data_IF_221459382733
#
_entry.id   IF_221459382733
#
_cell.length_a   1.000
_cell.length_b   1.000
_cell.length_c   1.000
_cell.angle_alpha   90.00
_cell.angle_beta   90.00
_cell.angle_gamma   90.00
#
_symmetry.space_group_name_H-M   'P 1'
#
loop_
_entity.id
_entity.type
_entity.pdbx_description
1 polymer ?
#
# COMPACT_ATOMS: atom_id res chain seq x y z
N UNK A 1 6.72 3.09 -22.23
CA UNK A 1 6.90 2.61 -21.03
C UNK A 1 5.86 1.91 -20.33
N UNK A 2 5.46 0.88 -20.70
CA UNK A 2 4.17 -0.12 -19.73
C UNK A 2 4.23 0.31 -18.35
N UNK A 3 3.38 0.04 -17.62
CA UNK A 3 2.69 0.16 -16.28
C UNK A 3 3.97 -0.91 -15.17
N UNK A 4 4.23 -1.79 -16.05
CA UNK A 4 5.14 -2.62 -15.55
C UNK A 4 6.22 -2.62 -15.27
N UNK A 5 7.46 -1.88 -16.01
CA UNK A 5 8.27 -2.09 -16.23
C UNK A 5 8.79 -0.38 -15.73
N UNK A 6 7.66 0.49 -15.31
CA UNK A 6 7.67 1.55 -14.40
C UNK A 6 7.59 1.75 -13.29
N UNK A 7 6.70 0.24 -12.56
CA UNK A 7 6.84 -0.11 -11.22
C UNK A 7 7.86 -0.61 -10.76
N UNK A 8 8.43 -1.11 -11.82
CA UNK A 8 10.48 -1.91 -11.64
C UNK A 8 10.77 -1.17 -11.04
N UNK A 9 10.86 -0.24 -12.49
CA UNK A 9 12.03 1.27 -12.46
C UNK A 9 11.61 2.05 -11.06
N UNK A 10 10.83 2.17 -10.25
CA UNK A 10 10.40 2.85 -9.49
C UNK A 10 10.51 2.29 -7.95
N UNK A 11 10.53 1.17 -8.04
CA UNK A 11 11.23 -0.07 -6.82
C UNK A 11 12.36 0.09 -6.80
N UNK A 12 13.17 0.25 -7.72
CA UNK A 12 14.75 0.21 -8.04
C UNK A 12 15.12 1.93 -7.18
N UNK A 13 14.35 2.92 -7.37
CA UNK A 13 14.96 4.26 -7.04
C UNK A 13 14.81 4.00 -5.41
N UNK A 14 16.32 4.09 -5.02
CA UNK A 14 16.56 4.24 -3.88
C UNK A 14 16.86 5.82 -3.27
N UNK A 15 16.34 6.99 -3.97
CA UNK A 15 16.62 8.07 -3.40
C UNK A 15 14.92 8.76 -3.55
N UNK A 16 13.70 8.09 -3.36
CA UNK A 16 12.43 9.19 -4.27
C UNK A 16 12.66 11.05 -4.06
N UNK A 17 11.89 11.26 -5.02
CA UNK A 17 11.52 12.64 -5.05
C UNK A 17 10.56 12.64 -4.81
N UNK A 18 9.61 13.53 -4.63
CA UNK A 18 8.20 13.95 -4.69
C UNK A 18 7.53 13.38 -5.27
N UNK A 19 7.65 14.10 -6.40
CA UNK A 19 6.47 14.08 -7.98
C UNK A 19 7.11 12.25 -7.93
N UNK A 20 7.78 12.03 -7.96
CA UNK A 20 8.12 10.31 -7.61
C UNK A 20 6.98 9.37 -6.65
N UNK A 21 7.03 9.82 -5.47
CA UNK A 21 5.73 9.32 -4.61
C UNK A 21 4.40 10.22 -5.00
N UNK A 22 4.46 11.05 -5.41
CA UNK A 22 3.19 11.61 -5.88
C UNK A 22 2.32 10.38 -7.21
N UNK A 23 3.56 10.27 -7.90
CA UNK A 23 3.10 9.38 -9.35
C UNK A 23 2.66 7.96 -9.14
N UNK A 24 3.11 7.24 -7.55
CA UNK A 24 2.53 6.70 -6.84
C UNK A 24 1.91 6.31 -6.21
N UNK A 25 1.44 7.24 -5.85
CA UNK A 25 0.05 7.48 -4.85
C UNK A 25 -0.76 7.43 -5.95
N UNK A 26 -0.72 8.16 -7.11
CA UNK A 26 -2.15 8.40 -7.98
C UNK A 26 -2.02 6.54 -9.03
N UNK A 27 -0.82 6.30 -8.86
CA UNK A 27 -1.11 4.80 -9.24
C UNK A 27 -2.24 3.92 -8.03
N UNK A 28 -1.33 3.75 -6.70
CA UNK A 28 -2.52 3.08 -5.89
C UNK A 28 -3.57 3.32 -5.68
N UNK A 29 -4.04 5.17 -5.91
CA UNK A 29 -5.42 5.49 -5.88
C UNK A 29 -5.99 4.68 -7.02
N UNK A 30 -6.00 4.37 -8.27
CA UNK A 30 -6.56 3.65 -9.00
C UNK A 30 -6.73 2.40 -8.68
N UNK A 31 -5.78 1.51 -8.53
CA UNK A 31 -5.56 0.04 -8.08
C UNK A 31 -6.59 -0.26 -7.28
N UNK A 32 -6.95 0.95 -5.89
CA UNK A 32 -7.65 0.78 -4.70
C UNK A 32 -9.03 1.15 -5.05
N UNK A 33 -8.90 1.91 -5.87
CA UNK A 33 -10.50 2.56 -6.74
C UNK A 33 -10.81 0.69 -7.35
N UNK A 34 -10.14 0.53 -8.68
CA UNK A 34 -10.38 -0.79 -8.70
C UNK A 34 -10.74 -2.04 -7.72
N UNK A 35 -10.09 -2.09 -7.36
CA UNK A 35 -10.12 -3.48 -6.34
C UNK A 35 -11.59 -3.15 -5.23
N UNK A 36 -11.98 -2.18 -4.92
CA UNK A 36 -13.11 -1.94 -4.02
C UNK A 36 -14.35 -1.83 -4.79
N UNK A 37 -14.44 -1.47 -6.64
CA UNK A 37 -15.83 -1.65 -7.26
C UNK A 37 -15.45 -3.29 -7.73
N UNK A 38 -14.36 -3.38 -7.42
CA UNK A 38 -14.64 -5.14 -7.79
C UNK A 38 -14.70 -6.27 -6.90
N UNK A 39 -14.92 -5.30 -5.39
CA UNK A 39 -15.51 -6.16 -4.16
C UNK A 39 -14.13 -7.00 -3.79
N UNK A 40 -12.98 -6.63 -4.22
CA UNK A 40 -11.52 -7.17 -3.52
C UNK A 40 -11.20 -6.68 -2.34
N UNK A 41 -10.56 -7.43 -1.39
CA UNK A 41 -10.18 -6.84 -0.10
C UNK A 41 -9.15 -5.62 -0.64
N UNK A 42 -8.75 -5.23 0.19
CA UNK A 42 -7.50 -4.02 0.17
C UNK A 42 -7.06 -4.30 1.97
N UNK A 43 -6.22 -3.27 2.53
CA UNK A 43 -5.58 -3.09 3.28
C UNK A 43 -5.43 -1.27 3.36
N UNK A 44 -5.90 -1.12 5.12
CA UNK A 44 -5.39 -0.44 5.72
C UNK A 44 -4.71 -0.15 6.37
N UNK A 45 -3.33 0.45 5.73
CA UNK A 45 -2.08 0.39 6.71
C UNK A 45 -1.86 1.82 7.22
N UNK A 46 -1.60 1.61 8.45
CA UNK A 46 -0.85 2.77 9.13
C UNK A 46 -2.13 3.07 10.61
N UNK A 47 -1.67 3.85 11.16
CA UNK A 47 -2.60 4.22 12.20
C UNK A 47 -3.85 5.34 12.04
N UNK A 48 -4.86 4.94 12.79
CA UNK A 48 -6.34 5.62 12.59
C UNK A 48 -6.62 7.08 13.21
N UNK A 49 -5.55 7.18 14.20
CA UNK A 49 -5.71 8.63 14.52
C UNK A 49 -4.59 10.00 13.87
N UNK A 50 -3.54 8.97 13.60
CA UNK A 50 -2.60 9.87 13.28
C UNK A 50 -1.84 9.71 11.41
N UNK A 51 -2.48 9.31 10.99
CA UNK A 51 -3.02 9.16 9.28
C UNK A 51 -2.27 7.39 8.96
N UNK A 52 -3.45 7.33 7.90
CA UNK A 52 -3.36 5.74 7.41
C UNK A 52 -3.57 5.88 5.69
N UNK A 53 -2.95 4.83 4.72
CA UNK A 53 -3.13 4.86 3.57
C UNK A 53 -4.41 3.67 3.27
N UNK A 54 -4.37 3.03 2.17
CA UNK A 54 -5.65 2.25 1.41
C UNK A 54 -4.44 1.55 1.10
N UNK A 55 -4.20 -0.28 0.76
CA UNK A 55 -3.56 -0.65 -0.58
C UNK A 55 -3.98 -2.04 -0.74
N UNK A 56 -3.98 -2.33 -1.64
CA UNK A 56 -4.64 -3.98 -2.56
C UNK A 56 -4.10 -4.42 -1.74
N UNK A 57 -5.27 -5.03 -1.77
CA UNK A 57 -4.60 -6.70 -0.47
C UNK A 57 -3.70 -8.10 -1.05
N UNK A 58 -2.53 -8.48 -0.73
CA UNK A 58 -2.00 -9.41 -1.40
C UNK A 58 -1.20 -9.80 -0.25
N UNK A 59 -1.25 -11.40 -0.19
CA UNK A 59 -0.52 -12.11 0.92
C UNK A 59 1.19 -11.59 1.38
N UNK A 60 1.56 -11.84 -0.43
CA UNK A 60 2.78 -11.23 0.14
C UNK A 60 3.47 -9.25 0.85
N UNK A 61 2.71 -9.00 0.25
CA UNK A 61 2.52 -7.87 0.84
C UNK A 61 1.82 -7.53 2.45
N UNK A 62 0.81 -8.08 2.87
CA UNK A 62 1.00 -8.30 3.98
C UNK A 62 1.90 -8.66 4.99
N UNK A 63 2.65 -10.07 4.51
CA UNK A 63 3.53 -10.81 5.46
C UNK A 63 5.24 -9.91 5.41
N UNK A 64 5.22 -9.20 4.44
CA UNK A 64 5.75 -7.78 4.66
C UNK A 64 5.78 -7.27 5.54
N UNK A 65 4.36 -6.70 5.48
CA UNK A 65 4.06 -5.47 6.12
C UNK A 65 4.29 -5.73 8.12
N UNK A 66 3.48 -6.71 7.81
CA UNK A 66 3.33 -7.27 9.33
C UNK A 66 4.62 -7.26 10.05
N UNK A 67 6.09 -7.96 8.91
CA UNK A 67 7.37 -8.20 9.76
C UNK A 67 7.95 -7.02 9.94
N UNK A 68 7.50 -5.64 9.02
CA UNK A 68 8.03 -4.55 9.14
C UNK A 68 7.49 -3.77 10.88
N UNK A 69 6.25 -4.01 10.73
CA UNK A 69 5.38 -4.08 12.19
C UNK A 69 6.10 -4.45 13.34
N UNK A 70 6.45 -5.71 13.82
CA UNK A 70 6.92 -6.00 14.63
C UNK A 70 8.65 -5.74 14.64
N UNK A 71 9.50 -5.48 13.62
CA UNK A 71 10.83 -4.82 13.41
C UNK A 71 10.63 -3.54 13.98
N UNK A 72 9.59 -2.25 14.09
CA UNK A 72 9.61 -1.46 14.38
C UNK A 72 8.53 -1.22 15.65
N UNK A 73 8.93 -2.34 16.19
CA UNK A 73 7.90 -2.20 17.51
C UNK A 73 6.39 -1.63 18.35
N UNK A 74 5.90 -2.07 16.50
CA UNK A 74 4.25 -1.79 16.38
C UNK A 74 3.55 -3.16 16.07
N UNK A 75 2.34 -2.92 16.65
CA UNK A 75 1.38 -4.59 16.79
C UNK A 75 0.76 -4.28 15.55
N UNK A 76 1.19 -5.43 14.65
CA UNK A 76 0.19 -5.92 13.31
C UNK A 76 -0.88 -5.65 13.16
N UNK A 77 -1.69 -6.09 14.00
CA UNK A 77 -3.40 -5.48 13.96
C UNK A 77 -3.89 -4.66 14.01
N UNK A 78 -2.71 -3.03 14.87
CA UNK A 78 -3.23 -2.25 14.76
C UNK A 78 -2.88 -0.92 13.59
N UNK A 79 -1.84 -1.38 12.84
CA UNK A 79 -0.94 -1.16 11.64
C UNK A 79 -1.57 -1.51 10.19
N UNK A 80 -2.14 -2.88 10.21
CA UNK A 80 -2.01 -3.72 9.02
C UNK A 80 -3.53 -4.26 9.20
N UNK A 81 -4.89 -3.57 8.51
CA UNK A 81 -6.46 -4.31 8.72
C UNK A 81 -6.53 -4.49 7.39
N UNK A 82 -7.42 -5.61 7.52
CA UNK A 82 -8.69 -5.71 6.07
C UNK A 82 -9.50 -4.52 5.84
N UNK A 83 -9.61 -3.64 4.82
CA UNK A 83 -10.41 -2.80 4.75
C UNK A 83 -11.25 -3.07 3.36
N UNK A 84 -12.34 -3.41 3.01
CA UNK A 84 -13.77 -3.38 2.39
C UNK A 84 -14.44 -2.25 2.23
N UNK A 85 -14.87 -2.19 1.19
CA UNK A 85 -16.54 -1.10 1.09
C UNK A 85 -17.78 -2.36 1.15
N UNK A 86 -18.52 -1.64 2.36
CA UNK A 86 -19.62 -1.91 2.69
C UNK A 86 -20.88 -1.62 1.89
#
# INVERSE_FOLDING_TARGET
MGIVLWIDSAAGNSSPRKSDQDRLDACLCLLVAWYLAEQKDCLMVGDRQTGYIVVPNGDALRAELETRCCETGREPSQWVRVFQMT
#
